data_IF_224370951614
#
_entry.id   IF_224370951614
#
_cell.length_a   1.000
_cell.length_b   1.000
_cell.length_c   1.000
_cell.angle_alpha   90.00
_cell.angle_beta   90.00
_cell.angle_gamma   90.00
#
_symmetry.space_group_name_H-M   'P 1'
#
loop_
_entity.id
_entity.type
_entity.pdbx_description
1 polymer ?
#
# COMPACT_ATOMS: atom_id res chain seq x y z
N UNK A 1 57.01 31.22 -20.94
CA UNK A 1 56.16 30.04 -21.02
C UNK A 1 54.88 30.63 -20.71
N UNK A 2 54.14 31.83 -20.00
CA UNK A 2 52.97 31.92 -19.24
C UNK A 2 51.68 32.21 -20.54
N UNK A 3 51.93 32.23 -21.25
CA UNK A 3 50.93 32.60 -22.49
C UNK A 3 49.76 31.49 -23.20
N UNK A 4 50.28 30.46 -23.06
CA UNK A 4 49.99 29.10 -23.46
C UNK A 4 48.13 28.83 -23.08
N UNK A 5 48.93 28.80 -21.49
CA UNK A 5 47.81 28.16 -20.33
C UNK A 5 46.51 29.03 -20.57
N UNK A 6 46.30 30.15 -20.69
CA UNK A 6 45.14 31.23 -20.69
C UNK A 6 44.39 31.09 -22.01
N UNK A 7 44.52 30.59 -23.00
CA UNK A 7 44.47 30.30 -24.29
C UNK A 7 43.82 29.13 -24.65
N UNK A 8 44.36 28.19 -23.67
CA UNK A 8 44.06 26.30 -24.08
C UNK A 8 42.74 26.51 -22.62
N UNK A 9 42.81 27.61 -21.95
CA UNK A 9 41.39 27.85 -20.54
C UNK A 9 40.18 28.18 -21.32
N UNK A 10 40.46 29.42 -22.22
CA UNK A 10 39.34 30.24 -23.17
C UNK A 10 38.89 29.24 -23.95
N UNK A 11 39.80 28.35 -24.43
CA UNK A 11 39.22 27.26 -25.90
C UNK A 11 38.52 25.84 -25.47
N UNK A 12 39.14 25.64 -24.08
CA UNK A 12 38.10 24.97 -23.12
C UNK A 12 36.74 24.79 -22.47
N UNK A 13 36.39 26.68 -22.34
CA UNK A 13 35.05 26.87 -21.49
C UNK A 13 34.60 27.28 -23.13
N UNK A 14 34.83 27.94 -23.85
CA UNK A 14 34.46 27.66 -25.92
C UNK A 14 34.35 26.54 -25.55
N UNK A 15 34.73 25.83 -26.24
CA UNK A 15 34.25 23.82 -26.53
C UNK A 15 32.77 23.65 -25.47
N UNK A 16 32.88 24.07 -24.18
CA UNK A 16 32.37 23.58 -23.08
C UNK A 16 30.94 24.31 -23.11
N UNK A 17 30.58 25.68 -23.82
CA UNK A 17 29.60 26.35 -24.36
C UNK A 17 28.99 26.13 -25.43
N UNK A 18 30.12 25.82 -26.27
CA UNK A 18 29.32 24.97 -28.15
C UNK A 18 28.66 23.54 -27.68
N UNK A 19 29.58 22.63 -26.92
CA UNK A 19 28.84 21.61 -26.18
C UNK A 19 27.04 21.73 -25.64
N UNK A 20 27.55 22.28 -24.62
CA UNK A 20 26.00 22.66 -23.57
C UNK A 20 24.77 23.38 -24.44
N UNK A 21 25.38 24.59 -25.82
CA UNK A 21 24.92 25.30 -26.59
C UNK A 21 24.01 24.03 -27.97
N UNK A 22 25.20 22.98 -27.97
CA UNK A 22 25.22 22.02 -29.13
C UNK A 22 24.14 20.94 -28.50
N UNK A 23 23.53 20.69 -27.09
CA UNK A 23 22.46 19.85 -26.40
C UNK A 23 21.77 20.58 -26.68
N UNK A 24 21.12 21.97 -26.52
CA UNK A 24 20.22 22.58 -26.05
C UNK A 24 19.23 22.83 -27.22
N UNK A 25 20.28 23.24 -28.67
CA UNK A 25 19.72 23.46 -30.14
C UNK A 25 19.20 21.75 -30.61
N UNK A 26 19.76 20.70 -29.74
CA UNK A 26 19.47 19.63 -30.62
C UNK A 26 18.26 18.98 -29.64
N UNK A 27 18.20 19.35 -28.52
CA UNK A 27 17.02 19.32 -27.53
C UNK A 27 15.68 20.14 -28.32
N UNK A 28 15.90 20.99 -29.10
CA UNK A 28 14.30 21.84 -29.54
C UNK A 28 14.46 21.33 -30.66
N UNK A 29 15.27 21.11 -32.21
CA UNK A 29 14.77 20.24 -33.20
C UNK A 29 14.23 19.23 -33.19
N UNK A 30 14.70 18.60 -32.44
CA UNK A 30 14.21 17.09 -31.90
C UNK A 30 12.49 17.33 -31.82
N UNK A 31 12.23 18.00 -30.63
CA UNK A 31 10.90 18.53 -30.23
C UNK A 31 10.02 18.54 -30.85
N UNK A 32 9.46 19.38 -32.05
CA UNK A 32 8.90 19.51 -33.26
C UNK A 32 8.60 18.16 -34.25
N UNK A 33 9.50 17.41 -34.50
CA UNK A 33 9.16 16.07 -35.19
C UNK A 33 8.94 15.26 -34.07
N UNK A 34 9.41 14.97 -33.31
CA UNK A 34 9.14 14.18 -32.19
C UNK A 34 7.27 14.25 -31.66
N UNK A 35 7.02 15.52 -31.73
CA UNK A 35 5.85 15.68 -31.43
C UNK A 35 4.76 15.17 -32.96
N UNK A 36 5.40 15.83 -33.94
CA UNK A 36 4.82 15.11 -35.10
C UNK A 36 4.51 13.72 -35.17
N UNK A 37 5.13 13.00 -34.92
CA UNK A 37 5.79 11.35 -35.18
C UNK A 37 4.95 10.89 -33.81
N UNK A 38 4.66 11.53 -32.42
CA UNK A 38 3.69 11.04 -31.66
C UNK A 38 2.24 11.46 -31.99
N UNK A 39 2.02 12.44 -32.67
CA UNK A 39 0.56 12.78 -33.09
C UNK A 39 0.11 11.47 -33.95
N UNK A 40 0.95 10.95 -34.50
CA UNK A 40 1.04 10.10 -35.43
C UNK A 40 0.71 8.56 -34.68
N UNK A 41 1.50 8.35 -34.19
CA UNK A 41 1.56 7.38 -33.39
C UNK A 41 -0.41 7.30 -31.91
N UNK A 42 -0.28 8.43 -31.92
CA UNK A 42 -2.03 8.51 -31.59
C UNK A 42 -2.99 8.49 -32.06
N UNK A 43 -2.47 8.46 -33.84
CA UNK A 43 -3.71 8.45 -34.76
C UNK A 43 -3.86 6.71 -34.75
N UNK A 44 -2.84 6.10 -35.09
CA UNK A 44 -2.33 4.46 -34.88
C UNK A 44 -3.32 3.84 -33.96
N UNK A 45 -3.34 4.65 -32.75
CA UNK A 45 -3.70 3.85 -31.60
C UNK A 45 -5.28 4.30 -31.33
N UNK A 46 -5.48 5.09 -31.93
CA UNK A 46 -6.98 5.53 -32.20
C UNK A 46 -7.79 4.33 -32.93
N UNK A 47 -7.17 4.00 -34.07
CA UNK A 47 -7.45 3.03 -35.19
C UNK A 47 -7.53 1.61 -34.45
N UNK A 48 -6.99 1.47 -33.60
CA UNK A 48 -6.41 0.01 -32.90
C UNK A 48 -5.31 -0.70 -34.01
N UNK A 49 -4.60 0.20 -34.19
CA UNK A 49 -3.49 -0.54 -35.02
C UNK A 49 -2.04 0.02 -33.58
N UNK A 50 -2.65 -0.68 -32.97
CA UNK A 50 -1.49 -1.02 -31.28
C UNK A 50 -0.20 -1.47 -31.39
N UNK A 51 -0.09 -1.99 -32.76
CA UNK A 51 1.21 -3.10 -32.97
C UNK A 51 2.07 -1.66 -33.98
N UNK A 52 1.87 -1.18 -34.60
CA UNK A 52 2.14 -0.22 -35.38
C UNK A 52 2.40 1.41 -34.37
N UNK A 53 1.76 1.61 -33.84
CA UNK A 53 1.46 2.43 -32.66
C UNK A 53 2.80 2.50 -31.38
N UNK A 54 2.82 1.14 -31.45
CA UNK A 54 3.80 0.72 -30.13
C UNK A 54 5.62 0.67 -30.83
N UNK A 55 5.84 0.10 -32.15
CA UNK A 55 6.78 0.44 -32.88
C UNK A 55 7.00 2.28 -32.78
N UNK A 56 5.90 2.96 -33.30
CA UNK A 56 6.16 4.15 -33.43
C UNK A 56 6.73 5.31 -31.74
N UNK A 57 6.21 4.36 -31.07
CA UNK A 57 6.09 4.93 -29.78
C UNK A 57 7.54 4.70 -29.11
N UNK A 58 8.20 3.59 -29.33
CA UNK A 58 9.42 3.05 -29.12
C UNK A 58 10.46 3.62 -30.07
N UNK A 59 10.29 4.08 -31.06
CA UNK A 59 11.39 5.07 -31.94
C UNK A 59 11.29 6.51 -31.53
N UNK A 60 10.49 6.57 -30.96
CA UNK A 60 9.98 8.10 -30.24
C UNK A 60 11.12 8.66 -29.30
N UNK A 61 11.09 7.39 -28.09
CA UNK A 61 11.86 6.89 -26.82
C UNK A 61 13.31 7.01 -27.58
N UNK A 62 13.48 6.51 -28.15
CA UNK A 62 14.99 5.84 -28.64
C UNK A 62 15.77 7.28 -29.67
N UNK A 63 14.71 8.23 -30.47
CA UNK A 63 15.38 9.79 -30.58
C UNK A 63 15.36 11.02 -29.50
N UNK A 64 13.89 10.78 -28.34
CA UNK A 64 14.09 11.87 -27.23
C UNK A 64 13.47 10.87 -26.11
N UNK A 65 14.42 10.36 -25.14
CA UNK A 65 14.31 9.61 -23.77
C UNK A 65 13.33 10.31 -23.26
N UNK A 66 13.55 11.52 -23.12
CA UNK A 66 12.80 12.39 -22.04
C UNK A 66 11.20 12.68 -22.62
N UNK A 67 10.74 12.14 -23.38
CA UNK A 67 9.53 12.44 -24.24
C UNK A 67 8.65 11.76 -23.20
N UNK A 68 7.94 12.27 -21.83
CA UNK A 68 7.12 11.62 -21.00
C UNK A 68 5.75 11.54 -21.44
N UNK A 69 5.08 11.42 -22.85
CA UNK A 69 3.84 11.08 -22.87
C UNK A 69 4.17 10.34 -23.97
N UNK A 70 5.25 9.64 -24.40
CA UNK A 70 5.50 8.30 -25.42
C UNK A 70 5.58 7.37 -24.32
N UNK A 71 6.35 7.40 -23.51
CA UNK A 71 6.46 6.19 -22.07
C UNK A 71 4.69 6.11 -21.48
N UNK A 72 3.50 7.16 -21.12
CA UNK A 72 2.75 7.28 -20.88
C UNK A 72 1.74 6.72 -22.43
N UNK A 73 1.94 6.47 -23.27
CA UNK A 73 1.10 6.45 -24.12
C UNK A 73 1.39 4.58 -24.18
N UNK A 74 2.88 3.86 -24.19
CA UNK A 74 3.45 2.70 -24.00
C UNK A 74 2.76 1.72 -23.02
N UNK A 75 2.79 2.59 -21.97
CA UNK A 75 1.83 2.30 -20.79
C UNK A 75 0.35 1.81 -21.17
N UNK A 76 -0.53 3.01 -21.49
CA UNK A 76 -1.54 2.11 -22.16
C UNK A 76 -1.96 1.16 -22.78
N UNK A 77 -0.86 1.04 -23.88
CA UNK A 77 -0.74 0.20 -24.64
C UNK A 77 -0.84 -0.98 -23.64
N UNK A 78 0.17 -0.91 -22.81
CA UNK A 78 0.44 -2.47 -22.19
C UNK A 78 -0.41 -2.26 -21.24
N UNK A 79 -1.63 -1.80 -20.96
CA UNK A 79 -2.63 -1.70 -19.92
C UNK A 79 -3.53 -2.58 -21.02
N UNK A 80 -4.05 -2.04 -22.85
CA UNK A 80 -4.71 -2.71 -22.87
C UNK A 80 -4.10 -4.39 -23.32
N UNK A 81 -3.13 -4.57 -23.25
CA UNK A 81 -2.56 -5.74 -23.42
C UNK A 81 -2.79 -6.95 -22.23
N UNK A 82 -3.23 -6.31 -20.92
CA UNK A 82 -3.29 -6.48 -19.65
C UNK A 82 -1.79 -7.21 -19.20
N UNK A 83 -0.38 -6.22 -19.49
CA UNK A 83 0.58 -6.14 -19.45
C UNK A 83 0.82 -5.56 -18.48
N UNK A 84 0.16 -5.63 -17.03
CA UNK A 84 0.29 -4.70 -15.82
C UNK A 84 1.19 -3.99 -15.42
N UNK A 85 2.40 -4.95 -14.89
CA UNK A 85 3.94 -5.07 -14.87
C UNK A 85 4.44 -4.20 -15.61
N UNK A 86 4.56 -4.44 -17.18
CA UNK A 86 5.06 -3.37 -18.30
C UNK A 86 4.47 -1.71 -17.85
N UNK A 87 2.91 -2.00 -17.79
CA UNK A 87 2.24 -0.75 -17.36
C UNK A 87 2.49 0.32 -16.96
N UNK A 88 2.90 -0.17 -15.31
CA UNK A 88 3.69 0.28 -14.25
C UNK A 88 4.92 0.55 -14.74
N UNK A 89 5.72 0.51 -15.19
CA UNK A 89 7.17 0.29 -15.62
C UNK A 89 7.29 1.91 -16.58
N UNK A 90 6.19 1.51 -17.25
CA UNK A 90 6.22 2.84 -18.28
C UNK A 90 5.16 4.12 -17.69
N UNK A 91 4.39 3.88 -17.03
CA UNK A 91 3.99 4.94 -16.31
C UNK A 91 5.01 5.99 -14.96
N UNK A 92 5.56 4.95 -14.52
CA UNK A 92 6.79 5.62 -13.28
C UNK A 92 7.68 6.12 -14.33
N UNK A 93 7.95 5.62 -15.66
CA UNK A 93 9.23 6.57 -16.17
C UNK A 93 8.76 8.01 -17.09
N UNK A 94 7.35 7.85 -17.49
CA UNK A 94 7.00 8.75 -18.06
C UNK A 94 6.02 9.54 -16.55
N UNK A 95 6.64 9.31 -15.66
CA UNK A 95 6.40 10.50 -14.14
C UNK A 95 7.75 11.15 -13.89
N UNK A 96 8.92 10.25 -13.58
CA UNK A 96 9.67 10.43 -13.51
C UNK A 96 10.55 11.68 -14.29
N UNK A 97 10.07 11.56 -15.98
CA UNK A 97 10.97 12.82 -16.49
C UNK A 97 10.04 13.56 -16.82
N UNK A 98 8.54 13.61 -16.82
CA UNK A 98 7.27 14.60 -16.53
C UNK A 98 6.61 14.28 -15.33
N UNK A 99 6.96 14.94 -14.35
CA UNK A 99 6.23 14.99 -13.27
C UNK A 99 4.75 15.90 -13.49
N UNK A 100 4.60 16.53 -14.32
CA UNK A 100 3.38 17.37 -14.45
C UNK A 100 2.00 16.12 -14.93
N UNK A 101 2.41 15.16 -15.32
CA UNK A 101 1.44 13.99 -15.80
C UNK A 101 1.04 13.28 -14.66
N UNK A 102 1.84 13.34 -13.79
CA UNK A 102 1.54 12.47 -12.19
C UNK A 102 -0.02 12.58 -12.11
N UNK A 103 -1.01 13.41 -12.40
CA UNK A 103 -2.01 13.93 -11.99
C UNK A 103 -3.12 12.90 -12.82
N UNK A 104 -2.78 12.51 -14.08
CA UNK A 104 -3.22 11.97 -15.46
C UNK A 104 -3.04 10.96 -15.42
N UNK A 105 -2.16 10.09 -14.92
CA UNK A 105 -1.51 9.17 -14.98
C UNK A 105 -2.01 7.67 -13.31
N UNK A 106 -2.27 8.90 -12.76
CA UNK A 106 -2.36 8.36 -11.39
C UNK A 106 -3.58 7.20 -11.40
N UNK A 107 -4.63 7.23 -11.86
CA UNK A 107 -5.89 6.70 -12.04
C UNK A 107 -5.59 5.49 -12.69
N UNK A 108 -4.68 5.32 -13.63
CA UNK A 108 -4.07 4.40 -14.67
C UNK A 108 -3.01 3.44 -13.81
N UNK A 109 -1.88 4.26 -13.22
CA UNK A 109 -0.97 3.55 -12.49
C UNK A 109 -2.01 2.48 -11.27
N UNK A 110 -2.63 3.40 -10.39
CA UNK A 110 -3.69 2.46 -9.40
C UNK A 110 -4.09 1.25 -9.60
N UNK A 111 -4.55 1.29 -11.46
CA UNK A 111 -5.70 0.18 -12.31
C UNK A 111 -4.29 -1.01 -12.17
N UNK A 112 -3.52 -0.46 -12.79
CA UNK A 112 -2.32 -1.26 -13.02
C UNK A 112 -1.69 -1.99 -12.53
N UNK A 113 -1.31 -1.36 -11.04
CA UNK A 113 -1.20 -2.01 -9.93
C UNK A 113 -2.38 -2.70 -8.83
N UNK A 114 -3.26 -2.34 -9.13
CA UNK A 114 -4.27 -3.47 -8.57
C UNK A 114 -4.67 -5.12 -9.05
N UNK A 115 -4.58 -4.67 -10.60
CA UNK A 115 -4.21 -6.20 -11.41
C UNK A 115 -2.82 -6.54 -11.18
N UNK A 116 -2.24 -5.99 -11.12
CA UNK A 116 -0.50 -6.96 -11.22
C UNK A 116 -0.68 -7.26 -9.70
N UNK A 117 -0.78 -6.59 -8.86
CA UNK A 117 -1.16 -7.46 -7.08
C UNK A 117 -2.12 -8.58 -7.72
N UNK A 118 -2.94 -8.61 -8.00
CA UNK A 118 -3.64 -9.85 -7.56
C UNK A 118 -3.12 -11.05 -9.30
N UNK A 119 -2.23 -10.95 -9.80
CA UNK A 119 -1.52 -11.70 -10.38
C UNK A 119 -1.47 -13.27 -10.08
N UNK A 120 -0.94 -13.41 -8.72
CA UNK A 120 -0.56 -14.60 -8.20
C UNK A 120 -2.33 -15.60 -8.10
N UNK A 121 -3.30 -14.47 -7.80
CA UNK A 121 -4.66 -15.08 -7.24
C UNK A 121 -5.25 -15.72 -9.37
N UNK A 122 -5.06 -14.32 -10.41
CA UNK A 122 -5.63 -14.90 -11.82
C UNK A 122 -5.00 -16.42 -11.85
N UNK A 123 -3.09 -16.50 -11.91
CA UNK A 123 -2.72 -17.82 -12.29
C UNK A 123 -3.15 -18.58 -11.66
N UNK A 124 -3.70 -18.65 -10.49
CA UNK A 124 -4.28 -19.76 -9.73
C UNK A 124 -6.01 -20.02 -9.76
N UNK A 125 -6.19 -18.93 -10.49
CA UNK A 125 -7.63 -19.27 -11.31
C UNK A 125 -8.68 -19.21 -9.63
N UNK A 126 -8.41 -18.27 -8.54
CA UNK A 126 -9.44 -18.37 -7.62
C UNK A 126 -9.39 -16.96 -7.47
N UNK A 127 -10.86 -16.60 -7.17
CA UNK A 127 -11.34 -15.39 -6.52
C UNK A 127 -12.13 -15.51 -5.16
N UNK A 128 -12.90 -14.43 -4.85
CA UNK A 128 -13.62 -14.80 -3.78
C UNK A 128 -15.31 -14.74 -4.39
N UNK A 129 -15.76 -14.69 -5.59
CA UNK A 129 -16.61 -14.68 -6.24
C UNK A 129 -17.09 -16.63 -6.07
N UNK A 130 -15.79 -17.56 -6.59
CA UNK A 130 -15.92 -19.03 -6.42
C UNK A 130 -15.80 -19.28 -5.22
N UNK A 131 -14.99 -18.74 -4.12
CA UNK A 131 -15.19 -19.30 -2.53
C UNK A 131 -16.48 -19.05 -2.10
N UNK A 132 -17.20 -17.73 -2.63
CA UNK A 132 -18.86 -17.31 -2.33
C UNK A 132 -19.57 -18.42 -2.61
N UNK A 133 -19.48 -19.27 -3.66
CA UNK A 133 -20.47 -20.12 -3.80
C UNK A 133 -20.50 -21.31 -3.53
N UNK A 134 -18.88 -21.39 -2.69
CA UNK A 134 -18.68 -22.69 -2.23
C UNK A 134 -19.12 -22.72 -0.52
N UNK A 135 -18.62 -21.57 0.27
CA UNK A 135 -18.79 -21.37 1.46
C UNK A 135 -21.03 -21.40 1.58
N UNK A 136 -21.08 -20.75 0.73
CA UNK A 136 -23.11 -20.67 0.96
C UNK A 136 -23.37 -21.70 0.51
N UNK A 137 -22.86 -22.74 -0.40
CA UNK A 137 -23.65 -24.09 -0.24
C UNK A 137 -22.32 -25.32 0.30
N UNK A 138 -22.20 -24.49 1.31
CA UNK A 138 -21.91 -25.81 2.77
C UNK A 138 -20.33 -26.08 2.19
N UNK A 139 -19.98 -26.23 1.31
CA UNK A 139 -18.79 -26.81 0.44
C UNK A 139 -17.58 -26.74 1.10
N UNK A 140 -17.24 -26.78 2.32
CA UNK A 140 -15.75 -26.44 3.04
C UNK A 140 -14.92 -27.31 2.05
N UNK A 141 -14.90 -28.78 2.15
CA UNK A 141 -13.61 -29.15 1.92
C UNK A 141 -12.98 -28.60 0.04
N UNK A 142 -14.17 -28.47 -0.69
CA UNK A 142 -13.82 -27.53 -1.87
C UNK A 142 -12.78 -25.90 -1.58
N UNK A 143 -13.47 -25.48 -0.60
CA UNK A 143 -12.92 -24.25 -0.04
C UNK A 143 -11.93 -24.50 0.55
N UNK A 144 -11.15 -25.29 1.24
CA UNK A 144 -10.17 -25.97 1.67
C UNK A 144 -9.45 -26.82 0.52
N UNK A 145 -9.87 -26.93 -0.67
CA UNK A 145 -8.71 -27.40 -1.46
C UNK A 145 -8.15 -26.05 -2.53
N UNK A 146 -9.27 -25.23 -2.35
CA UNK A 146 -9.10 -24.10 -3.13
C UNK A 146 -7.76 -23.21 -2.70
N UNK A 147 -7.84 -23.74 -1.23
CA UNK A 147 -7.33 -22.67 -0.26
C UNK A 147 -5.69 -23.12 -0.35
N UNK A 148 -5.52 -24.72 -0.11
CA UNK A 148 -4.31 -25.46 -0.17
C UNK A 148 -3.72 -25.16 -1.54
N UNK A 149 -3.70 -24.61 -2.34
CA UNK A 149 -3.36 -23.77 -3.66
C UNK A 149 -1.99 -23.23 -2.87
N UNK A 150 -1.20 -22.71 -3.34
CA UNK A 150 0.28 -21.63 -3.57
C UNK A 150 -0.50 -20.10 -3.80
N UNK A 151 -1.09 -19.26 -2.98
CA UNK A 151 -1.69 -18.55 -2.94
C UNK A 151 -1.70 -17.53 -1.52
N UNK A 152 -1.60 -16.31 -2.19
CA UNK A 152 -1.06 -15.11 -0.68
C UNK A 152 -2.71 -15.21 -0.49
N UNK A 153 -3.03 -15.49 0.86
CA UNK A 153 -4.33 -15.47 1.16
C UNK A 153 -4.91 -13.93 2.51
N UNK A 154 -3.97 -13.34 2.41
CA UNK A 154 -4.31 -11.91 2.57
C UNK A 154 -4.95 -11.09 1.34
N UNK A 155 -3.88 -11.07 0.34
CA UNK A 155 -4.59 -10.68 -1.14
C UNK A 155 -5.61 -10.90 -1.39
N UNK A 156 -5.79 -12.23 -1.40
CA UNK A 156 -7.44 -13.13 -1.51
C UNK A 156 -8.65 -12.81 -0.74
N UNK A 157 -8.38 -12.97 0.74
CA UNK A 157 -9.49 -12.20 1.48
C UNK A 157 -9.81 -10.63 1.31
N UNK A 158 -9.10 -9.91 0.58
CA UNK A 158 -8.92 -8.21 0.43
C UNK A 158 -9.33 -8.21 -0.80
N UNK A 159 -9.27 -9.02 -1.99
CA UNK A 159 -9.76 -9.31 -3.26
C UNK A 159 -11.69 -9.08 -3.46
N UNK A 160 -11.55 -7.76 -3.15
CA UNK A 160 -13.14 -7.80 -3.59
C UNK A 160 -13.57 -7.54 -5.39
N UNK A 161 -12.43 -7.80 -5.81
CA UNK A 161 -13.18 -7.47 -7.51
C UNK A 161 -14.09 -8.77 -7.78
N UNK A 162 -14.83 -8.62 -8.67
CA UNK A 162 -15.72 -9.48 -8.88
C UNK A 162 -16.67 -10.44 -7.96
N UNK A 163 -17.17 -9.66 -6.70
CA UNK A 163 -17.59 -9.96 -5.67
C UNK A 163 -18.54 -8.78 -5.63
N UNK A 164 -20.18 -8.63 -5.10
CA UNK A 164 -20.59 -7.64 -5.04
C UNK A 164 -20.63 -7.32 -2.82
N UNK A 165 -21.34 -6.21 -2.79
CA UNK A 165 -21.33 -5.63 -0.99
C UNK A 165 -21.75 -6.26 -0.57
N UNK A 166 -23.14 -6.96 -1.38
CA UNK A 166 -24.34 -7.69 -0.40
C UNK A 166 -23.30 -9.53 -0.50
N UNK A 167 -23.24 -9.99 -1.35
CA UNK A 167 -22.31 -10.97 -1.46
C UNK A 167 -21.29 -11.00 -0.39
N UNK A 168 -20.46 -10.23 -0.16
CA UNK A 168 -19.18 -10.07 0.70
C UNK A 168 -19.91 -9.67 2.28
N UNK A 169 -20.98 -9.16 2.28
CA UNK A 169 -21.48 -9.27 3.74
C UNK A 169 -21.86 -10.64 3.99
N UNK A 170 -23.11 -11.06 3.02
CA UNK A 170 -23.84 -12.53 3.37
C UNK A 170 -22.64 -13.55 3.80
N UNK A 171 -21.43 -13.44 3.16
CA UNK A 171 -20.41 -14.55 3.34
C UNK A 171 -19.53 -14.21 5.01
N UNK A 172 -19.46 -12.96 5.16
CA UNK A 172 -19.04 -12.36 6.38
C UNK A 172 -20.16 -12.95 7.50
N UNK A 173 -21.04 -13.16 7.42
CA UNK A 173 -22.10 -13.34 8.42
C UNK A 173 -22.14 -14.44 8.26
N UNK A 174 -21.98 -15.59 7.33
CA UNK A 174 -22.26 -17.00 7.48
C UNK A 174 -20.98 -17.70 8.49
N UNK A 175 -19.89 -16.96 8.25
CA UNK A 175 -18.44 -17.50 8.68
C UNK A 175 -18.52 -17.10 9.96
N UNK A 176 -19.23 -15.29 10.57
CA UNK A 176 -19.53 -15.20 11.87
C UNK A 176 -20.53 -16.20 12.95
N UNK A 177 -21.58 -16.09 11.74
CA UNK A 177 -22.21 -16.98 12.70
C UNK A 177 -22.24 -18.67 12.71
N UNK A 178 -20.73 -19.21 12.43
CA UNK A 178 -20.57 -20.89 12.35
C UNK A 178 -20.16 -20.95 13.92
N UNK A 179 -21.18 -22.59 13.39
CA UNK A 179 -21.17 -23.02 15.19
C UNK A 179 -19.73 -23.01 15.63
N UNK A 180 -18.60 -23.14 15.06
CA UNK A 180 -17.41 -23.21 15.87
C UNK A 180 -16.32 -22.89 14.41
N UNK A 181 -16.01 -21.35 14.50
CA UNK A 181 -15.34 -20.95 13.38
C UNK A 181 -13.95 -21.04 13.35
N UNK A 182 -13.80 -22.15 14.39
CA UNK A 182 -11.88 -22.43 14.69
C UNK A 182 -11.71 -24.22 13.88
N UNK A 183 -12.64 -24.49 13.36
CA UNK A 183 -12.84 -25.87 12.63
C UNK A 183 -12.52 -25.63 11.52
N UNK A 184 -10.75 -26.30 10.85
CA UNK A 184 -10.87 -26.86 9.25
C UNK A 184 -9.44 -26.55 9.24
N UNK A 185 -8.67 -26.40 7.85
CA UNK A 185 -7.44 -26.53 7.10
C UNK A 185 -6.91 -25.04 8.45
N UNK A 186 -5.40 -24.97 8.74
CA UNK A 186 -4.84 -23.93 8.87
C UNK A 186 -5.33 -22.94 7.69
N UNK A 187 -4.83 -23.02 6.79
CA UNK A 187 -5.39 -22.00 5.77
C UNK A 187 -6.47 -21.52 5.39
N UNK A 188 -7.75 -22.09 5.79
CA UNK A 188 -9.15 -22.04 6.07
C UNK A 188 -9.35 -21.17 6.97
N UNK A 189 -8.58 -21.25 8.42
CA UNK A 189 -9.06 -20.58 9.51
C UNK A 189 -8.51 -19.20 9.16
N UNK A 190 -7.02 -19.07 8.83
CA UNK A 190 -6.09 -17.85 8.08
C UNK A 190 -6.87 -17.31 7.01
N UNK A 191 -7.53 -17.87 6.05
CA UNK A 191 -8.67 -17.13 4.79
C UNK A 191 -9.71 -16.65 5.90
N UNK A 192 -10.45 -17.33 6.70
CA UNK A 192 -11.64 -16.78 7.33
C UNK A 192 -11.45 -15.80 8.35
N UNK A 193 -10.26 -15.78 8.90
CA UNK A 193 -9.77 -14.77 10.02
C UNK A 193 -9.40 -13.43 9.37
N UNK A 194 -8.34 -13.65 7.89
CA UNK A 194 -8.73 -12.06 7.11
C UNK A 194 -9.63 -11.51 6.74
N UNK A 195 -10.41 -12.85 6.00
CA UNK A 195 -11.59 -11.66 5.53
C UNK A 195 -12.69 -11.26 6.88
N UNK A 196 -12.72 -11.50 7.86
CA UNK A 196 -13.40 -11.27 8.72
C UNK A 196 -12.47 -9.57 9.55
N UNK A 197 -11.45 -10.05 9.20
CA UNK A 197 -10.71 -8.51 9.55
C UNK A 197 -10.55 -7.21 8.49
N UNK A 198 -10.57 -7.14 7.45
CA UNK A 198 -10.95 -6.92 6.31
C UNK A 198 -12.30 -6.65 6.22
N UNK A 199 -13.44 -6.92 6.74
CA UNK A 199 -14.78 -6.92 6.78
C UNK A 199 -15.01 -5.48 8.49
N UNK A 200 -14.31 -5.87 8.94
CA UNK A 200 -14.15 -4.82 10.09
C UNK A 200 -15.37 -5.38 11.16
N UNK A 201 -16.35 -6.30 10.90
CA UNK A 201 -17.22 -6.48 11.79
C UNK A 201 -17.10 -7.12 13.16
N UNK A 202 -15.94 -7.80 13.38
CA UNK A 202 -15.91 -8.55 14.44
C UNK A 202 -14.48 -8.95 14.83
N UNK A 203 -13.71 -8.26 15.27
CA UNK A 203 -12.09 -8.03 15.60
C UNK A 203 -12.22 -8.85 16.69
N UNK A 204 -13.12 -9.58 17.79
CA UNK A 204 -12.55 -10.79 18.83
C UNK A 204 -12.68 -11.76 17.94
N UNK A 205 -13.23 -12.01 17.29
CA UNK A 205 -13.87 -13.30 16.60
C UNK A 205 -12.51 -13.51 15.43
N UNK A 206 -12.18 -12.12 14.73
CA UNK A 206 -11.15 -12.48 13.61
C UNK A 206 -9.62 -12.60 14.58
N UNK A 207 -9.53 -11.99 15.70
CA UNK A 207 -8.46 -12.28 16.41
C UNK A 207 -8.23 -13.74 16.76
N UNK A 208 -9.58 -14.34 17.61
CA UNK A 208 -9.52 -15.56 17.69
C UNK A 208 -9.44 -16.75 16.84
N UNK A 209 -9.80 -16.58 15.52
CA UNK A 209 -9.67 -17.42 14.63
C UNK A 209 -8.63 -17.43 13.85
N UNK A 210 -7.99 -16.54 14.09
CA UNK A 210 -6.38 -15.83 13.45
C UNK A 210 -5.43 -17.02 14.20
N UNK A 211 -5.50 -16.17 16.28
CA UNK A 211 -4.63 -17.00 16.79
C UNK A 211 -4.76 -18.15 17.07
N UNK A 212 -5.98 -19.46 16.36
CA UNK A 212 -6.10 -20.94 16.32
C UNK A 212 -5.73 -21.18 15.20
N UNK A 213 -4.75 -20.56 14.31
CA UNK A 213 -4.77 -20.92 13.06
C UNK A 213 -2.76 -20.32 13.30
N UNK A 214 -2.24 -19.64 14.23
CA UNK A 214 -1.10 -19.48 14.19
C UNK A 214 -0.04 -20.43 14.59
N UNK A 215 -0.64 -21.03 15.44
CA UNK A 215 0.30 -22.30 15.73
C UNK A 215 0.66 -23.35 14.94
N UNK A 216 -0.45 -23.64 14.21
CA UNK A 216 -0.13 -24.17 13.17
C UNK A 216 0.39 -23.97 11.91
N UNK A 217 0.50 -22.93 11.62
CA UNK A 217 1.01 -21.88 10.35
C UNK A 217 2.76 -22.36 10.38
N UNK A 218 2.99 -22.23 9.13
CA UNK A 218 4.66 -22.02 9.19
C UNK A 218 5.21 -21.04 8.13
N UNK A 219 6.43 -20.98 8.27
CA UNK A 219 7.51 -19.58 7.30
C UNK A 219 6.12 -18.38 7.21
N UNK A 220 6.06 -17.86 5.47
CA UNK A 220 5.13 -16.58 5.32
C UNK A 220 3.69 -16.47 5.91
N UNK A 221 3.04 -17.71 5.87
CA UNK A 221 2.05 -17.75 6.48
C UNK A 221 2.09 -17.31 7.66
N UNK A 222 3.07 -17.95 8.58
CA UNK A 222 2.81 -17.81 10.25
C UNK A 222 3.04 -16.26 10.67
N UNK A 223 3.99 -15.64 9.72
CA UNK A 223 4.61 -14.23 9.71
C UNK A 223 3.75 -13.00 9.25
N UNK A 224 2.50 -13.82 8.37
CA UNK A 224 1.64 -12.79 8.12
C UNK A 224 0.33 -12.70 9.03
N UNK A 225 -0.02 -13.95 9.87
CA UNK A 225 -1.04 -14.47 10.02
C UNK A 225 -0.03 -13.25 12.25
N UNK A 226 0.54 -13.41 12.48
CA UNK A 226 1.23 -12.39 13.47
C UNK A 226 0.77 -11.25 13.67
N UNK A 227 1.39 -10.61 12.20
CA UNK A 227 1.15 -9.01 11.48
C UNK A 227 -0.15 -9.00 11.66
N UNK A 228 -1.06 -9.70 11.26
CA UNK A 228 -2.41 -9.47 11.31
C UNK A 228 -2.91 -9.48 12.71
N UNK A 229 -2.50 -10.36 13.46
CA UNK A 229 -2.81 -10.54 15.02
C UNK A 229 -2.63 -9.22 15.49
N UNK A 230 -1.05 -8.82 15.52
CA UNK A 230 -0.79 -7.46 15.60
C UNK A 230 -1.69 -6.74 15.57
N UNK A 231 -1.84 -6.43 14.58
CA UNK A 231 -2.92 -5.01 13.94
C UNK A 231 -4.42 -5.44 14.69
N UNK A 232 -4.58 -6.56 14.80
CA UNK A 232 -5.80 -6.32 15.54
C UNK A 232 -6.06 -6.49 17.11
N UNK A 233 -5.30 -6.53 17.65
CA UNK A 233 -4.71 -6.48 19.26
C UNK A 233 -4.57 -4.80 19.40
N UNK A 234 -4.00 -3.84 18.24
CA UNK A 234 -3.65 -2.75 18.32
C UNK A 234 -5.38 -1.95 18.01
N UNK A 235 -6.18 -2.31 17.11
CA UNK A 235 -7.12 -1.93 16.81
C UNK A 235 -8.13 -2.11 18.02
N UNK A 236 -8.13 -3.22 18.73
CA UNK A 236 -9.23 -3.13 20.26
C UNK A 236 -8.23 -2.48 21.26
N UNK A 237 -7.25 -1.63 20.84
CA UNK A 237 -6.42 -1.10 22.21
C UNK A 237 -5.37 -1.90 23.34
N UNK A 238 -5.32 -3.34 23.18
CA UNK A 238 -4.32 -3.98 23.45
C UNK A 238 -2.95 -4.28 23.24
N UNK A 239 -2.38 -3.21 23.74
CA UNK A 239 -1.13 -2.32 23.61
C UNK A 239 -0.13 -3.33 23.32
N UNK A 240 0.08 -4.12 24.42
CA UNK A 240 1.47 -5.17 24.57
C UNK A 240 0.98 -6.53 23.91
N UNK A 241 -0.05 -7.02 23.60
CA UNK A 241 -0.61 -8.06 22.63
C UNK A 241 -0.49 -7.54 21.37
N UNK A 242 -0.37 -6.33 21.15
CA UNK A 242 0.05 -5.80 19.48
C UNK A 242 1.35 -6.20 19.90
N UNK A 243 2.12 -5.24 19.98
CA UNK A 243 3.96 -5.24 20.57
C UNK A 243 4.00 -7.09 20.37
N UNK A 244 3.73 -7.92 21.15
CA UNK A 244 4.33 -9.18 21.40
C UNK A 244 4.03 -10.07 20.02
N UNK A 245 2.85 -9.66 19.14
CA UNK A 245 2.54 -10.25 18.29
C UNK A 245 3.42 -9.60 17.00
N UNK A 246 3.80 -8.43 16.97
CA UNK A 246 4.77 -7.69 15.84
C UNK A 246 6.09 -8.35 16.32
N UNK A 247 6.62 -8.53 17.27
CA UNK A 247 7.98 -9.07 17.54
C UNK A 247 7.85 -10.69 17.40
N UNK A 248 6.94 -11.66 17.71
CA UNK A 248 7.14 -12.71 17.50
C UNK A 248 6.56 -13.01 15.52
N UNK A 249 6.48 -12.28 15.29
CA UNK A 249 6.44 -11.97 13.57
C UNK A 249 8.25 -12.06 13.12
N UNK A 250 8.41 -11.25 14.04
CA UNK A 250 10.07 -10.73 13.96
C UNK A 250 10.78 -11.94 14.04
N UNK A 251 10.65 -12.67 15.36
CA UNK A 251 11.21 -13.96 15.56
C UNK A 251 11.06 -15.22 14.77
N UNK A 252 9.37 -15.17 14.32
CA UNK A 252 9.46 -15.90 12.92
C UNK A 252 10.27 -15.85 11.72
N UNK A 253 11.18 -14.63 11.49
CA UNK A 253 12.11 -14.66 10.47
C UNK A 253 12.09 -13.07 9.57
N UNK A 254 10.63 -12.77 9.90
CA UNK A 254 9.99 -11.58 8.87
C UNK A 254 10.88 -10.68 9.14
N UNK A 255 11.61 -9.37 8.76
CA UNK A 255 12.57 -8.50 9.03
C UNK A 255 11.54 -7.24 9.42
N UNK A 256 12.04 -6.63 10.54
CA UNK A 256 12.05 -5.33 11.78
C UNK A 256 11.28 -4.74 10.84
N UNK A 257 11.50 -4.06 9.23
CA UNK A 257 11.19 -3.09 8.65
C UNK A 257 9.70 -3.35 8.40
N UNK A 258 9.04 -4.42 8.14
CA UNK A 258 8.01 -4.88 7.68
C UNK A 258 6.77 -4.39 9.24
N UNK A 259 7.49 -4.62 10.14
CA UNK A 259 6.72 -4.42 11.17
C UNK A 259 6.66 -2.82 11.80
N UNK A 260 8.16 -2.14 11.33
CA UNK A 260 8.63 -1.04 12.40
C UNK A 260 7.50 -0.10 12.07
N UNK A 261 6.57 0.44 10.88
CA UNK A 261 5.36 1.21 11.05
C UNK A 261 4.28 1.04 11.98
N UNK A 262 4.37 -0.12 12.02
CA UNK A 262 3.23 -0.60 12.77
C UNK A 262 3.51 -0.37 14.34
N UNK A 263 5.15 -0.74 14.77
CA UNK A 263 5.01 -0.56 16.25
C UNK A 263 5.87 0.82 16.84
N UNK A 264 6.15 2.03 15.75
CA UNK A 264 6.03 3.26 15.75
C UNK A 264 4.69 4.04 16.20
N UNK A 265 3.31 3.55 15.32
CA UNK A 265 2.50 3.80 15.97
C UNK A 265 2.12 3.37 17.15
N UNK A 266 2.22 2.32 17.33
CA UNK A 266 2.11 1.83 18.94
C UNK A 266 2.85 2.65 19.83
N UNK A 267 4.00 2.48 19.83
CA UNK A 267 4.78 3.48 20.55
C UNK A 267 4.93 4.79 20.57
N UNK A 268 4.11 5.24 19.68
CA UNK A 268 3.78 6.84 19.05
C UNK A 268 5.11 7.35 18.99
N UNK A 269 6.10 6.78 18.61
CA UNK A 269 8.06 7.12 18.19
C UNK A 269 7.83 7.08 17.27
N UNK A 270 8.95 7.75 16.69
CA UNK A 270 9.15 7.87 14.85
C UNK A 270 10.11 6.41 14.93
N UNK A 271 9.72 6.01 13.16
CA UNK A 271 10.42 4.99 12.83
C UNK A 271 11.78 4.45 12.66
N UNK A 272 12.23 5.56 12.19
CA UNK A 272 14.28 5.63 12.97
C UNK A 272 14.35 5.21 14.11
N UNK A 273 13.33 5.72 15.14
CA UNK A 273 14.17 5.17 16.55
C UNK A 273 13.76 3.36 16.28
N UNK A 274 12.78 3.21 16.16
CA UNK A 274 12.76 1.03 15.81
C UNK A 274 14.11 0.70 15.02
N UNK A 275 14.27 1.36 14.07
CA UNK A 275 15.13 0.90 12.83
C UNK A 275 16.58 0.91 13.20
N UNK A 276 16.85 1.81 14.29
CA UNK A 276 18.60 2.38 14.79
C UNK A 276 18.98 0.68 14.79
N UNK A 277 19.94 0.44 14.45
CA UNK A 277 20.71 -0.21 14.80
C UNK A 277 21.22 0.09 16.50
N UNK A 278 21.04 -0.79 17.25
CA UNK A 278 21.43 -0.61 18.93
C UNK A 278 22.73 -0.76 18.67
N UNK A 279 23.60 0.10 19.10
CA UNK A 279 25.02 -0.08 19.09
C UNK A 279 25.23 -1.09 19.80
N UNK A 280 25.66 -2.72 19.69
CA UNK A 280 26.07 -3.76 20.68
C UNK A 280 27.66 -3.23 21.39
N UNK A 281 28.01 -3.58 22.68
CA UNK A 281 26.48 -4.91 23.17
C UNK A 281 27.19 -4.50 24.99
N UNK A 282 26.18 -4.77 25.66
CA UNK A 282 26.25 -4.79 27.30
C UNK A 282 26.55 -6.61 27.10
N UNK A 283 27.22 -7.26 27.82
CA UNK A 283 27.48 -8.87 28.37
C UNK A 283 26.36 -8.93 28.91
N UNK A 284 25.43 -9.36 28.96
CA UNK A 284 24.23 -10.28 29.38
C UNK A 284 23.16 -10.33 28.30
N UNK A 285 23.25 -11.92 28.79
CA UNK A 285 21.94 -12.14 27.81
C UNK A 285 20.32 -12.40 29.00
N UNK A 286 20.18 -10.62 28.91
CA UNK A 286 18.82 -10.51 29.46
C UNK A 286 18.14 -10.67 28.51
N UNK A 287 16.66 -11.75 28.57
CA UNK A 287 15.92 -12.16 28.14
C UNK A 287 15.26 -10.67 27.43
N UNK A 288 15.06 -10.72 26.60
CA UNK A 288 14.39 -8.79 26.25
C UNK A 288 13.42 -8.63 26.26
N UNK A 289 12.73 -8.26 27.18
CA UNK A 289 11.39 -7.91 26.93
C UNK A 289 10.96 -6.55 26.50
N UNK A 290 10.07 -7.04 26.00
CA UNK A 290 9.55 -5.80 24.80
C UNK A 290 9.36 -4.68 25.90
N UNK A 291 9.75 -3.14 25.13
CA UNK A 291 9.28 -2.25 25.68
C UNK A 291 7.83 -1.93 26.02
N UNK A 292 7.35 -2.59 27.64
CA UNK A 292 5.79 -2.74 28.00
C UNK A 292 5.78 -1.01 28.04
N UNK A 293 4.10 -0.40 27.47
CA UNK A 293 4.04 0.72 27.73
C UNK A 293 3.51 0.18 28.79
N UNK A 294 3.75 1.06 30.37
CA UNK A 294 3.17 1.16 31.57
C UNK A 294 2.16 2.56 31.19
N UNK A 295 1.00 1.69 31.19
CA UNK A 295 0.13 2.82 31.00
C UNK A 295 -0.42 3.50 32.53
N UNK A 296 0.32 4.23 33.20
CA UNK A 296 0.20 5.00 34.29
C UNK A 296 -1.33 5.40 34.01
N UNK A 297 -1.58 4.77 35.19
CA UNK A 297 -3.39 4.75 35.73
C UNK A 297 -3.64 6.06 36.42
N UNK A 298 -3.59 7.06 36.17
CA UNK A 298 -3.68 8.42 36.13
C UNK A 298 -5.23 8.02 37.68
N UNK A 299 -4.68 8.02 39.15
CA UNK A 299 -5.75 8.44 39.59
C UNK A 299 -6.47 9.12 39.80
N UNK A 300 -7.81 9.63 39.48
CA UNK A 300 -9.11 11.03 39.66
C UNK A 300 -8.05 11.80 40.41
N UNK A 301 -8.23 12.47 40.69
CA UNK A 301 -7.60 13.65 41.65
C UNK A 301 -8.86 13.28 42.43
N UNK A 302 -8.42 13.66 44.31
CA UNK A 302 -9.51 13.71 45.11
C UNK A 302 -10.69 14.85 44.46
N UNK A 303 -12.27 14.68 45.04
CA UNK A 303 -12.78 16.34 44.72
C UNK A 303 -12.37 17.54 45.85
N UNK A 304 -12.21 18.38 44.92
CA UNK A 304 -11.87 19.23 45.29
C UNK A 304 -13.44 20.02 46.12
N UNK A 305 -12.97 21.03 47.25
CA UNK A 305 -14.05 21.77 48.41
C UNK A 305 -15.26 22.09 47.58
N UNK A 306 -16.35 21.84 48.26
CA UNK A 306 -17.47 22.55 47.90
C UNK A 306 -17.77 23.68 48.14
N UNK A 307 -17.50 24.27 47.33
CA UNK A 307 -18.11 25.67 47.50
C UNK A 307 -20.18 26.31 47.78
N UNK A 308 -19.73 26.65 48.99
CA UNK A 308 -21.83 26.80 49.66
C UNK A 308 -22.00 27.66 48.64
N UNK A 309 -23.43 27.86 48.38
CA UNK A 309 -24.57 28.65 48.17
C UNK A 309 -24.22 30.22 48.34
N UNK A 310 -24.37 30.90 46.91
CA UNK A 310 -25.02 32.39 47.13
C UNK A 310 -25.66 32.64 46.06
N UNK A 311 -26.84 33.21 46.20
CA UNK A 311 -28.22 33.48 45.32
C UNK A 311 -27.51 35.05 44.48
N UNK A 312 -28.75 35.34 43.63
CA UNK A 312 -28.76 36.06 43.09
C UNK A 312 -28.02 36.80 42.30
N UNK A 313 -28.45 37.07 40.87
CA UNK A 313 -28.75 38.61 39.85
C UNK A 313 -28.95 38.81 38.95
N UNK A 314 -29.74 38.81 37.70
CA UNK A 314 -29.83 39.84 36.61
C UNK A 314 -28.67 39.60 35.33
N UNK A 315 -29.83 38.63 34.67
CA UNK A 315 -29.82 39.30 32.99
C UNK A 315 -30.06 40.66 32.76
N UNK A 316 -29.38 41.43 31.61
CA UNK A 316 -28.97 40.36 30.00
C UNK A 316 -28.14 41.31 29.52
N UNK A 317 -27.27 40.82 28.33
CA UNK A 317 -27.12 41.30 26.99
C UNK A 317 -26.96 40.06 26.19
N UNK A 318 -27.92 39.88 25.02
CA UNK A 318 -27.85 39.55 23.71
C UNK A 318 -26.52 39.72 22.88
N UNK A 319 -26.13 39.24 22.14
CA UNK A 319 -25.14 39.45 21.08
C UNK A 319 -24.93 38.13 19.83
N UNK A 320 -25.58 38.20 18.97
CA UNK A 320 -26.21 37.56 17.96
C UNK A 320 -25.16 36.35 17.41
N UNK A 321 -25.20 35.17 17.19
CA UNK A 321 -24.83 34.13 16.30
C UNK A 321 -24.55 35.03 15.00
N UNK A 322 -23.58 34.94 14.50
CA UNK A 322 -23.70 34.87 12.62
C UNK A 322 -22.72 33.67 12.26
N UNK A 323 -23.49 32.42 11.34
CA UNK A 323 -23.12 31.49 10.74
C UNK A 323 -23.02 32.27 9.08
N UNK A 324 -21.57 31.68 8.81
CA UNK A 324 -21.72 31.75 7.12
C UNK A 324 -20.93 30.69 6.60
N UNK A 325 -21.27 29.89 5.15
CA UNK A 325 -21.08 28.95 4.83
C UNK A 325 -19.77 28.91 4.27
N UNK A 326 -18.63 28.25 3.84
CA UNK A 326 -18.52 27.98 2.63
C UNK A 326 -17.77 26.47 1.82
N UNK A 327 -18.86 25.52 1.18
CA UNK A 327 -18.56 24.35 0.05
C UNK A 327 -17.63 25.22 -0.47
N UNK A 328 -16.37 24.35 -1.36
CA UNK A 328 -15.98 23.81 -2.62
C UNK A 328 -14.78 23.01 -2.38
#
# INVERSE_FOLDING_TARGET
MKYYSTRFWTLVLLLQTILFSCRGLRTEIYREETRHRYNQACKLYKQGDYQTARSELENIIGLDPDYGQAHAALGNLALIGEDYAGALAYYQEAVAVDPELEADLRPLIMVAGAHEARAPLQKAGVGLDQIYQLIMGDRRAEVEALLAKDIPLQLLANDTMGITPGRLGAMQRKLAEAENPMIGSVRYRLFSGYFLFYGQNDDALATAVIHSAVDGAAGRERQEALVVLGKLHARQGETNEAVDAYLAAVDAGLPMTEVAHHLARVYRVDIESILLPIEEPADDAVSREPMRIEISTYLPSPPGPELGSVSDAKNPHLIERRGSPYTF
#
